data_IF_705697154355
#
_entry.id   IF_705697154355
#
_cell.length_a   1.000
_cell.length_b   1.000
_cell.length_c   1.000
_cell.angle_alpha   90.00
_cell.angle_beta   90.00
_cell.angle_gamma   90.00
#
_symmetry.space_group_name_H-M   'P 1'
#
loop_
_entity.id
_entity.type
_entity.pdbx_description
1 polymer ?
#
# COMPACT_ATOMS: atom_id res chain seq x y z
N UNK A 1 -4.69 3.30 -28.66
CA UNK A 1 -5.04 5.12 -28.69
C UNK A 1 -6.51 4.99 -27.86
N UNK A 2 -7.01 5.73 -26.93
CA UNK A 2 -7.85 6.05 -26.80
C UNK A 2 -9.08 6.78 -27.38
N UNK A 3 -10.19 6.06 -28.05
CA UNK A 3 -11.33 6.97 -28.79
C UNK A 3 -11.40 8.36 -28.21
N UNK A 4 -11.55 9.10 -28.95
CA UNK A 4 -12.21 10.31 -28.67
C UNK A 4 -13.50 10.85 -28.59
N UNK A 5 -13.78 9.93 -27.18
CA UNK A 5 -15.59 10.19 -27.46
C UNK A 5 -15.22 10.14 -25.69
N UNK A 6 -16.54 10.49 -24.94
CA UNK A 6 -16.86 10.29 -23.54
C UNK A 6 -16.84 8.66 -23.17
N UNK A 7 -15.51 8.96 -22.01
CA UNK A 7 -16.05 7.49 -21.24
C UNK A 7 -16.62 7.58 -19.92
N UNK A 8 -17.11 6.42 -19.38
CA UNK A 8 -17.78 6.62 -18.11
C UNK A 8 -16.10 6.25 -16.82
N UNK A 9 -16.33 6.90 -16.05
CA UNK A 9 -15.23 6.38 -14.71
C UNK A 9 -14.57 5.22 -14.69
N UNK A 10 -15.91 4.21 -14.64
CA UNK A 10 -16.42 2.55 -14.62
C UNK A 10 -14.52 2.16 -15.59
N UNK A 11 -15.33 2.35 -17.30
CA UNK A 11 -14.39 2.23 -18.16
C UNK A 11 -12.95 2.25 -17.91
N UNK A 12 -12.65 3.80 -17.39
CA UNK A 12 -11.42 4.17 -17.25
C UNK A 12 -10.40 3.39 -16.34
N UNK A 13 -11.10 3.06 -14.97
CA UNK A 13 -10.77 1.91 -13.79
C UNK A 13 -10.20 0.61 -14.52
N UNK A 14 -10.76 0.10 -15.34
CA UNK A 14 -10.38 -1.02 -16.26
C UNK A 14 -9.42 -0.63 -16.99
N UNK A 15 -8.61 0.64 -17.83
CA UNK A 15 -8.08 1.18 -18.42
C UNK A 15 -6.82 1.86 -17.47
N UNK A 16 -6.94 1.41 -16.48
CA UNK A 16 -6.19 2.57 -15.04
C UNK A 16 -4.78 3.23 -15.99
N UNK A 17 -3.90 2.40 -16.82
CA UNK A 17 -2.29 2.80 -17.37
C UNK A 17 -3.09 3.43 -18.42
N UNK A 18 -4.16 3.78 -18.70
CA UNK A 18 -4.14 5.10 -20.05
C UNK A 18 -4.97 6.09 -19.66
N UNK A 19 -6.01 6.06 -18.38
CA UNK A 19 -6.38 7.37 -17.83
C UNK A 19 -6.06 8.39 -17.95
N UNK A 20 -4.43 8.26 -17.04
CA UNK A 20 -3.73 9.76 -17.07
C UNK A 20 -3.75 10.64 -18.11
N UNK A 21 -4.32 10.12 -19.35
CA UNK A 21 -4.40 10.97 -20.48
C UNK A 21 -5.78 11.20 -20.77
N UNK A 22 -6.59 10.94 -20.01
CA UNK A 22 -8.05 11.97 -20.75
C UNK A 22 -7.90 12.93 -19.44
N UNK A 23 -8.37 14.43 -19.87
CA UNK A 23 -8.66 15.73 -18.75
C UNK A 23 -9.15 15.59 -17.90
N UNK A 24 -9.96 14.60 -16.94
CA UNK A 24 -10.22 14.97 -15.79
C UNK A 24 -9.18 14.29 -14.98
N UNK A 25 -8.60 12.86 -15.38
CA UNK A 25 -7.46 12.24 -14.45
C UNK A 25 -6.12 13.18 -14.48
N UNK A 26 -6.19 13.58 -15.44
CA UNK A 26 -5.33 14.86 -16.05
C UNK A 26 -4.94 16.12 -14.96
N UNK A 27 -6.36 16.15 -14.67
CA UNK A 27 -6.49 17.22 -13.62
C UNK A 27 -6.23 16.88 -12.45
N UNK A 28 -7.43 15.38 -11.90
CA UNK A 28 -7.15 14.81 -10.68
C UNK A 28 -5.71 14.81 -9.92
N UNK A 29 -4.74 14.11 -11.13
CA UNK A 29 -3.20 14.26 -10.76
C UNK A 29 -2.56 15.25 -10.26
N UNK A 30 -2.45 16.05 -11.25
CA UNK A 30 -1.99 17.92 -10.72
C UNK A 30 -2.67 18.27 -9.33
N UNK A 31 -3.97 18.13 -9.25
CA UNK A 31 -3.83 18.97 -7.86
C UNK A 31 -3.66 17.36 -7.15
N UNK A 32 -3.34 16.17 -6.77
CA UNK A 32 -2.74 15.28 -6.17
C UNK A 32 -1.24 15.83 -5.84
N UNK A 33 -0.65 16.34 -6.72
CA UNK A 33 0.98 16.15 -6.60
C UNK A 33 0.63 17.80 -5.93
N UNK A 34 0.03 18.51 -6.27
CA UNK A 34 0.31 19.86 -5.98
C UNK A 34 -0.35 20.08 -3.96
N UNK A 35 -0.74 19.33 -3.78
CA UNK A 35 -1.56 18.64 -2.45
C UNK A 35 -0.42 18.22 -1.13
N UNK A 36 0.10 17.06 -2.26
CA UNK A 36 1.38 16.44 -1.50
C UNK A 36 2.39 16.96 -1.17
N UNK A 37 2.65 18.40 -2.24
CA UNK A 37 3.56 19.36 -2.36
C UNK A 37 3.82 20.36 -0.70
N UNK A 38 2.00 20.58 -0.81
CA UNK A 38 1.81 21.03 0.36
C UNK A 38 1.82 20.98 1.59
N UNK A 39 1.59 19.52 2.00
CA UNK A 39 1.46 19.07 2.99
C UNK A 39 3.14 18.91 3.54
N UNK A 40 3.79 18.11 2.40
CA UNK A 40 5.30 18.13 2.86
C UNK A 40 6.04 19.91 3.47
N UNK A 41 5.73 20.73 2.33
CA UNK A 41 6.14 22.00 2.98
C UNK A 41 5.63 22.70 4.10
N UNK A 42 4.08 22.15 4.28
CA UNK A 42 3.84 22.92 5.90
C UNK A 42 4.23 22.18 7.07
N UNK A 43 4.48 20.88 6.89
CA UNK A 43 5.19 19.78 8.08
C UNK A 43 6.92 20.72 7.88
N UNK A 44 7.79 20.60 7.06
CA UNK A 44 9.03 20.96 6.64
C UNK A 44 8.78 22.48 7.72
N UNK A 45 8.46 23.51 7.13
CA UNK A 45 8.16 24.78 7.62
C UNK A 45 7.59 24.55 9.53
N UNK A 46 7.31 23.69 9.70
CA UNK A 46 6.99 23.56 11.22
C UNK A 46 8.17 23.02 12.05
N UNK A 47 8.99 22.58 11.22
CA UNK A 47 10.36 21.98 11.99
C UNK A 47 10.31 20.25 11.84
N UNK A 48 9.14 19.92 11.44
CA UNK A 48 8.81 18.51 11.27
C UNK A 48 9.88 17.62 10.85
N UNK A 49 10.09 16.51 10.93
CA UNK A 49 10.99 15.44 10.52
C UNK A 49 10.08 14.55 9.39
N UNK A 50 10.74 14.45 7.98
CA UNK A 50 9.58 13.12 7.53
C UNK A 50 10.31 12.27 7.35
N UNK A 51 9.56 11.22 8.45
CA UNK A 51 9.85 9.61 8.31
C UNK A 51 9.43 8.93 7.47
N UNK A 52 9.99 7.68 6.64
CA UNK A 52 9.37 6.79 6.10
C UNK A 52 9.14 5.60 7.18
N UNK A 53 8.27 5.00 8.44
CA UNK A 53 7.59 3.68 8.86
C UNK A 53 7.96 2.68 8.02
N UNK A 54 8.44 1.73 8.18
CA UNK A 54 8.24 0.55 7.64
C UNK A 54 7.20 0.01 7.41
N UNK A 55 7.04 -0.56 5.97
CA UNK A 55 5.30 -1.26 5.33
C UNK A 55 5.17 -2.76 5.59
N UNK A 56 6.56 -2.97 5.55
CA UNK A 56 6.03 -4.81 6.44
C UNK A 56 6.12 -4.90 8.25
N UNK A 57 5.39 -5.20 8.71
CA UNK A 57 5.64 -5.41 9.89
C UNK A 57 5.16 -6.73 10.66
N UNK A 58 5.05 -6.90 11.29
CA UNK A 58 5.51 -8.19 12.41
C UNK A 58 4.11 -7.81 13.14
N UNK A 59 3.62 -6.30 13.62
CA UNK A 59 2.62 -6.22 14.37
C UNK A 59 1.77 -5.89 14.05
N UNK A 60 0.23 -5.57 14.56
CA UNK A 60 -1.43 -5.20 14.94
C UNK A 60 -0.73 -3.88 14.78
N UNK A 61 -1.27 -2.87 14.07
CA UNK A 61 -1.01 -1.34 14.82
C UNK A 61 -2.31 -0.91 15.93
N UNK A 62 -2.74 -1.76 15.41
CA UNK A 62 -4.36 -0.98 15.37
C UNK A 62 -5.82 -2.22 15.80
N UNK A 63 -5.43 -3.80 15.97
CA UNK A 63 -6.24 -4.73 15.97
C UNK A 63 -7.37 -4.52 14.86
N UNK A 64 -7.45 -3.83 13.47
CA UNK A 64 -8.63 -3.17 13.26
C UNK A 64 -8.98 -3.70 11.70
N UNK A 65 -8.41 -5.39 11.87
CA UNK A 65 -8.85 -6.04 10.72
C UNK A 65 -7.93 -7.23 10.28
N UNK A 66 -8.57 -7.91 9.00
CA UNK A 66 -7.37 -8.75 8.26
C UNK A 66 -6.25 -8.08 7.88
N UNK A 67 -5.25 -8.00 7.94
CA UNK A 67 -3.88 -7.64 7.52
C UNK A 67 -3.25 -8.73 6.18
N UNK A 68 -2.92 -7.64 4.92
CA UNK A 68 -2.37 -9.16 3.95
C UNK A 68 -1.19 -8.94 4.70
N UNK A 69 -1.15 -10.48 4.51
CA UNK A 69 0.62 -11.38 4.75
C UNK A 69 1.58 -10.98 3.49
N UNK A 70 2.77 -10.91 4.20
CA UNK A 70 3.95 -11.08 3.38
C UNK A 70 4.61 -12.03 3.71
N UNK A 71 4.64 -12.95 2.96
CA UNK A 71 5.75 -14.01 2.43
C UNK A 71 6.53 -14.66 2.00
N UNK A 72 7.75 -15.36 1.76
CA UNK A 72 8.37 -16.11 0.28
C UNK A 72 8.24 -17.40 0.68
N UNK A 73 7.32 -17.78 1.69
CA UNK A 73 7.22 -18.94 1.48
C UNK A 73 6.34 -19.86 0.13
N UNK A 74 6.98 -21.29 -0.20
CA UNK A 74 6.08 -21.89 -1.19
C UNK A 74 4.39 -22.42 -0.34
N UNK A 75 3.80 -21.64 -0.88
CA UNK A 75 2.34 -21.70 -0.58
C UNK A 75 1.48 -23.10 -0.82
N UNK A 76 2.17 -24.15 -1.46
CA UNK A 76 1.72 -25.33 -1.97
C UNK A 76 2.67 -26.15 -1.28
N UNK A 77 3.55 -25.92 -0.44
CA UNK A 77 4.30 -26.76 0.59
C UNK A 77 4.49 -25.89 1.77
N UNK A 78 3.58 -25.77 2.35
CA UNK A 78 3.59 -25.37 3.80
C UNK A 78 4.11 -26.41 5.20
N UNK A 79 5.28 -26.21 5.81
CA UNK A 79 5.52 -26.79 6.84
C UNK A 79 4.57 -26.50 8.08
N UNK A 80 4.01 -27.50 9.21
CA UNK A 80 3.58 -27.08 9.70
C UNK A 80 3.76 -27.62 11.05
N UNK A 81 3.60 -27.01 11.94
CA UNK A 81 3.94 -27.74 13.68
C UNK A 81 3.09 -28.97 13.86
N UNK A 82 3.36 -29.34 15.57
CA UNK A 82 2.10 -30.78 15.96
C UNK A 82 0.74 -30.08 16.03
N UNK A 83 0.75 -28.65 15.92
CA UNK A 83 -0.44 -28.16 16.34
C UNK A 83 -1.70 -27.59 14.89
N UNK A 84 -0.72 -27.93 13.64
CA UNK A 84 -1.28 -27.70 12.65
C UNK A 84 -1.18 -26.25 12.14
N UNK A 85 -0.30 -25.28 12.73
CA UNK A 85 -0.34 -23.45 12.95
C UNK A 85 1.11 -23.91 11.86
N UNK A 86 1.30 -22.94 10.60
CA UNK A 86 2.34 -22.78 9.60
C UNK A 86 3.25 -22.33 10.88
N UNK A 87 4.40 -22.93 10.41
CA UNK A 87 6.19 -22.59 10.93
C UNK A 87 6.52 -21.72 10.26
N UNK A 88 7.11 -20.26 10.76
CA UNK A 88 7.29 -19.40 10.25
C UNK A 88 9.15 -18.72 10.02
N UNK A 89 9.70 -19.91 11.11
CA UNK A 89 10.97 -19.36 11.28
C UNK A 89 12.34 -19.82 10.35
N UNK A 90 11.86 -20.37 9.35
CA UNK A 90 12.35 -20.63 7.63
C UNK A 90 11.44 -19.74 6.61
N UNK A 91 10.43 -18.62 6.86
CA UNK A 91 10.54 -17.30 6.58
C UNK A 91 11.73 -16.51 6.62
N UNK A 92 11.20 -15.65 5.19
CA UNK A 92 12.57 -14.28 5.06
C UNK A 92 13.11 -13.43 6.54
N UNK A 93 11.64 -13.70 6.89
CA UNK A 93 11.89 -12.36 8.25
C UNK A 93 12.13 -13.54 9.98
N UNK A 94 12.08 -14.63 9.14
CA UNK A 94 11.77 -15.47 10.58
C UNK A 94 10.76 -15.49 11.36
N UNK A 95 9.62 -14.71 11.17
CA UNK A 95 8.22 -15.07 11.85
C UNK A 95 7.26 -14.50 10.63
N UNK A 96 6.17 -14.62 11.20
CA UNK A 96 5.12 -14.08 10.52
C UNK A 96 4.84 -12.46 10.13
N UNK A 97 4.83 -11.93 8.98
CA UNK A 97 4.56 -10.47 8.44
C UNK A 97 3.46 -10.23 7.47
N UNK A 98 3.21 -8.86 7.87
CA UNK A 98 2.22 -8.52 6.78
C UNK A 98 2.23 -6.98 6.58
N UNK A 99 1.29 -6.68 5.41
CA UNK A 99 1.50 -5.19 5.06
C UNK A 99 0.98 -4.45 6.64
N UNK A 100 1.32 -3.05 6.73
CA UNK A 100 1.16 -2.37 8.43
C UNK A 100 -0.42 -1.94 7.41
N UNK A 101 -1.21 -1.66 8.48
CA UNK A 101 -2.34 -0.43 8.39
C UNK A 101 -2.30 0.89 8.88
N UNK A 102 -1.07 1.22 10.15
CA UNK A 102 -0.49 2.42 10.23
C UNK A 102 0.95 2.70 10.25
N UNK A 103 1.14 3.61 10.32
CA UNK A 103 2.55 3.88 10.87
C UNK A 103 3.30 3.75 12.48
N UNK A 104 2.04 4.75 13.12
CA UNK A 104 1.31 4.90 14.37
C UNK A 104 1.89 3.60 15.39
N UNK A 105 2.70 3.30 16.29
CA UNK A 105 2.58 2.38 17.39
C UNK A 105 1.98 2.87 18.10
N UNK A 106 1.30 2.57 19.45
CA UNK A 106 0.60 3.11 20.54
C UNK A 106 1.92 2.34 21.35
#
# INVERSE_FOLDING_TARGET
PLQKKGHTLEFLREIAHMRPRTNTFGAVFRIRHNMAIAIHTFFHQKGFVYFHTPIITASDCEGAGPMFQVTTKNLYDLKKDEAGSIIYDDDFFGKQTSLTVSGQLE
#
